data_IF_286732667584
#
_entry.id   IF_286732667584
#
_cell.length_a   1.000
_cell.length_b   1.000
_cell.length_c   1.000
_cell.angle_alpha   90.00
_cell.angle_beta   90.00
_cell.angle_gamma   90.00
#
_symmetry.space_group_name_H-M   'P 1'
#
loop_
_entity.id
_entity.type
_entity.pdbx_description
1 polymer ?
#
# COMPACT_ATOMS: atom_id res chain seq x y z
N UNK A 1 -28.84 44.19 14.25
CA UNK A 1 -26.98 44.82 14.62
C UNK A 1 -26.26 43.85 14.70
N UNK A 2 -25.39 43.47 13.99
CA UNK A 2 -24.36 42.17 14.90
C UNK A 2 -23.33 42.66 16.03
N UNK A 3 -23.37 41.71 16.92
CA UNK A 3 -22.28 41.91 17.81
C UNK A 3 -21.29 41.11 17.80
N UNK A 4 -19.91 41.54 17.86
CA UNK A 4 -18.76 41.04 17.83
C UNK A 4 -17.91 40.68 19.34
N UNK A 5 -17.92 39.82 19.79
CA UNK A 5 -17.28 39.25 20.75
C UNK A 5 -15.41 38.64 20.38
N UNK A 6 -15.02 38.50 21.20
CA UNK A 6 -13.38 38.12 21.09
C UNK A 6 -13.27 37.07 22.28
N UNK A 7 -12.58 35.61 22.13
CA UNK A 7 -12.01 34.89 22.95
C UNK A 7 -10.55 34.43 22.70
N UNK A 8 -10.43 34.07 23.76
CA UNK A 8 -8.69 33.33 23.72
C UNK A 8 -8.54 32.04 22.91
N UNK A 9 -7.36 32.37 21.88
CA UNK A 9 -7.06 31.64 20.60
C UNK A 9 -6.78 30.16 21.47
N UNK A 10 -6.75 29.70 22.04
CA UNK A 10 -6.76 28.41 23.09
C UNK A 10 -8.14 27.96 23.33
N UNK A 11 -9.00 28.43 23.39
CA UNK A 11 -10.29 28.10 22.84
C UNK A 11 -10.61 27.74 21.90
N UNK A 12 -10.22 28.22 21.58
CA UNK A 12 -11.25 27.94 19.90
C UNK A 12 -9.74 27.24 18.60
N UNK A 13 -8.56 27.10 19.15
CA UNK A 13 -7.83 26.42 18.50
C UNK A 13 -8.04 25.02 18.26
N UNK A 14 -8.13 24.37 16.77
CA UNK A 14 -8.25 22.64 17.35
C UNK A 14 -7.42 22.03 17.75
N UNK A 15 -7.89 21.35 19.25
CA UNK A 15 -6.90 20.25 19.69
C UNK A 15 -6.29 19.13 18.57
N UNK A 16 -5.06 19.52 18.39
CA UNK A 16 -4.06 18.23 17.37
C UNK A 16 -4.72 17.15 17.98
N UNK A 17 -5.46 16.96 17.34
CA UNK A 17 -5.61 14.96 17.70
C UNK A 17 -4.35 14.41 16.46
N UNK A 18 -3.68 13.60 17.88
CA UNK A 18 -2.34 12.76 17.35
C UNK A 18 -2.75 11.78 16.46
N UNK A 19 -2.39 12.03 15.15
CA UNK A 19 -3.07 11.37 14.37
C UNK A 19 -2.58 9.63 14.22
N UNK A 20 -3.44 9.39 14.62
CA UNK A 20 -3.20 7.73 14.70
C UNK A 20 -3.12 7.35 12.80
N UNK A 21 -1.87 6.93 12.54
CA UNK A 21 -1.81 6.42 10.84
C UNK A 21 -2.82 5.90 10.40
N UNK A 22 -3.53 6.57 9.62
CA UNK A 22 -4.62 6.05 8.58
C UNK A 22 -4.18 4.51 8.71
N UNK A 23 -5.82 4.19 7.95
CA UNK A 23 -6.03 2.47 7.90
C UNK A 23 -5.33 2.55 6.29
N UNK A 24 -5.26 3.29 5.93
CA UNK A 24 -4.48 3.19 4.30
C UNK A 24 -2.98 3.26 4.68
N UNK A 25 -2.29 3.50 5.50
CA UNK A 25 -0.82 4.05 5.32
C UNK A 25 -0.59 2.67 6.40
N UNK A 26 -1.42 2.05 7.23
CA UNK A 26 -1.42 0.37 8.09
C UNK A 26 -1.21 -0.36 6.58
N UNK A 27 -2.22 -0.14 5.86
CA UNK A 27 -1.93 -1.31 4.86
C UNK A 27 -1.17 -0.93 3.56
N UNK A 28 -0.59 0.16 2.93
CA UNK A 28 0.95 0.00 2.53
C UNK A 28 1.65 -0.55 2.89
N UNK A 29 1.94 -0.17 4.65
CA UNK A 29 3.06 -0.92 5.08
C UNK A 29 2.85 -2.18 5.38
N UNK A 30 1.88 -3.12 5.14
CA UNK A 30 1.38 -5.00 5.26
C UNK A 30 1.81 -4.67 3.58
N UNK A 31 1.44 -3.96 2.38
CA UNK A 31 2.54 -4.80 1.26
C UNK A 31 3.53 -4.30 0.99
N UNK A 32 4.36 -3.78 1.67
CA UNK A 32 5.68 -3.38 1.47
C UNK A 32 6.64 -4.55 2.20
N UNK A 33 6.03 -4.80 3.60
CA UNK A 33 6.46 -5.66 4.13
C UNK A 33 6.70 -7.73 3.65
N UNK A 34 5.18 -7.29 3.15
CA UNK A 34 4.91 -8.82 2.41
C UNK A 34 5.58 -8.67 1.08
N UNK A 35 5.87 -8.09 0.47
CA UNK A 35 6.70 -7.84 -1.03
C UNK A 35 7.99 -7.72 -0.58
N UNK A 36 8.75 -7.17 0.52
CA UNK A 36 9.97 -7.38 1.20
C UNK A 36 10.29 -9.25 1.39
N UNK A 37 9.09 -9.34 2.00
CA UNK A 37 9.52 -10.85 2.58
C UNK A 37 9.52 -11.80 1.86
N UNK A 38 8.51 -12.05 0.58
CA UNK A 38 8.02 -12.75 -0.60
C UNK A 38 9.66 -12.23 -1.58
N UNK A 39 9.58 -11.74 -1.97
CA UNK A 39 10.66 -11.49 -3.02
C UNK A 39 12.04 -11.12 -2.49
N UNK A 40 12.65 -10.56 -1.68
CA UNK A 40 13.62 -9.91 -0.85
C UNK A 40 14.43 -11.28 -0.19
N UNK A 41 13.57 -11.73 0.45
CA UNK A 41 14.08 -12.33 1.67
C UNK A 41 14.19 -14.25 0.98
N UNK A 42 13.01 -14.49 0.57
CA UNK A 42 12.64 -15.61 -0.03
C UNK A 42 12.82 -16.07 -1.29
N UNK A 43 12.99 -14.84 -2.16
CA UNK A 43 13.51 -15.06 -3.86
C UNK A 43 12.28 -15.75 -4.05
N UNK A 44 10.69 -15.87 -3.71
CA UNK A 44 9.51 -16.50 -4.11
C UNK A 44 8.57 -15.18 -4.76
N UNK A 45 7.53 -15.89 -5.16
CA UNK A 45 6.41 -14.54 -5.82
C UNK A 45 5.60 -14.21 -4.60
N UNK A 46 4.77 -13.04 -4.73
CA UNK A 46 3.76 -12.97 -3.98
C UNK A 46 2.56 -12.69 -4.03
N UNK A 47 1.85 -13.40 -3.53
CA UNK A 47 0.57 -14.32 -4.15
C UNK A 47 -0.37 -13.52 -3.04
N UNK A 48 -1.44 -12.71 -3.91
CA UNK A 48 -2.59 -12.08 -3.09
C UNK A 48 -3.54 -12.49 -3.41
N UNK A 49 -4.79 -12.93 -3.24
CA UNK A 49 -6.00 -13.47 -3.02
C UNK A 49 -7.31 -12.84 -3.26
N UNK A 50 -8.13 -12.41 -4.12
CA UNK A 50 -8.79 -11.28 -4.69
C UNK A 50 -9.82 -11.74 -3.76
N UNK A 51 -10.92 -11.21 -3.08
CA UNK A 51 -11.89 -10.99 -2.42
C UNK A 51 -13.01 -10.34 -3.97
N UNK A 52 -14.79 -10.90 -3.64
CA UNK A 52 -15.17 -10.76 -4.37
C UNK A 52 -15.44 -8.69 -4.49
N UNK A 53 -15.35 -8.01 -3.56
CA UNK A 53 -15.09 -6.82 -3.61
C UNK A 53 -14.41 -6.20 -3.50
N UNK A 54 -12.44 -6.35 -4.26
CA UNK A 54 -11.38 -6.15 -4.38
C UNK A 54 -11.49 -5.76 -5.92
N UNK A 55 -11.15 -4.49 -6.00
CA UNK A 55 -10.61 -4.01 -7.40
C UNK A 55 -9.08 -4.83 -8.16
N UNK A 56 -9.23 -5.49 -9.08
CA UNK A 56 -8.02 -5.87 -9.11
C UNK A 56 -6.88 -4.68 -9.50
N UNK A 57 -7.36 -4.00 -9.97
CA UNK A 57 -6.28 -2.44 -9.96
C UNK A 57 -5.83 -1.56 -8.86
N UNK A 58 -6.34 -1.69 -7.63
CA UNK A 58 -6.41 -1.02 -6.74
C UNK A 58 -5.68 -1.83 -6.33
N UNK A 59 -5.23 -3.33 -6.24
CA UNK A 59 -4.43 -4.19 -5.25
C UNK A 59 -3.32 -4.04 -6.38
N UNK A 60 -3.38 -4.32 -7.48
CA UNK A 60 -1.82 -3.84 -8.78
C UNK A 60 -1.40 -2.67 -8.44
N UNK A 61 -2.27 -1.61 -7.96
CA UNK A 61 -1.43 0.14 -7.87
C UNK A 61 -0.98 -0.30 -6.08
N UNK A 62 -1.01 -0.75 -5.62
CA UNK A 62 -0.46 -1.23 -4.31
C UNK A 62 0.70 -1.70 -3.90
N UNK A 63 0.63 -2.75 -4.87
CA UNK A 63 1.85 -3.70 -5.12
C UNK A 63 2.62 -3.06 -6.07
N UNK A 64 2.51 -2.26 -7.00
CA UNK A 64 3.63 -1.79 -7.46
C UNK A 64 3.98 -0.15 -6.92
N UNK A 65 2.64 0.56 -5.86
CA UNK A 65 3.99 1.46 -5.40
C UNK A 65 4.59 0.63 -3.76
N UNK A 66 4.12 -0.66 -3.48
CA UNK A 66 5.25 -1.45 -2.27
C UNK A 66 6.55 -1.40 -3.33
N UNK A 67 6.50 -1.92 -4.69
CA UNK A 67 7.82 -2.51 -5.14
C UNK A 67 9.21 -0.83 -5.35
N UNK A 68 7.89 0.22 -5.39
CA UNK A 68 8.50 1.55 -6.82
C UNK A 68 9.09 2.20 -4.91
N UNK A 69 9.18 1.79 -3.59
CA UNK A 69 9.16 1.98 -1.96
C UNK A 69 10.24 1.46 -2.10
N UNK A 70 10.64 0.59 -2.19
CA UNK A 70 11.66 -0.86 -2.23
C UNK A 70 12.86 -0.65 -3.12
N UNK A 71 12.61 -0.14 -4.10
CA UNK A 71 13.81 0.23 -5.53
C UNK A 71 13.63 -1.10 -6.30
N UNK A 72 12.31 -1.93 -6.12
CA UNK A 72 12.27 -2.62 -7.10
C UNK A 72 11.50 -2.65 -8.38
N UNK A 73 12.48 -2.31 -9.02
CA UNK A 73 12.19 -1.68 -10.48
C UNK A 73 11.94 -2.73 -11.81
N UNK A 74 12.04 -4.06 -11.30
CA UNK A 74 11.96 -5.43 -11.99
C UNK A 74 10.98 -5.97 -12.06
N UNK A 75 9.69 -5.49 -11.07
CA UNK A 75 9.08 -6.07 -10.53
C UNK A 75 7.45 -6.48 -11.50
N UNK A 76 7.72 -7.74 -11.82
CA UNK A 76 6.18 -8.25 -12.74
C UNK A 76 5.14 -8.69 -11.80
N UNK A 77 4.11 -8.28 -12.46
CA UNK A 77 2.80 -8.28 -11.47
C UNK A 77 1.82 -8.82 -12.84
N UNK A 78 1.31 -9.98 -12.18
CA UNK A 78 0.24 -10.05 -13.52
C UNK A 78 -1.56 -11.00 -12.45
N UNK A 79 -2.08 -11.06 -13.23
CA UNK A 79 -3.59 -11.61 -12.69
C UNK A 79 -3.73 -12.67 -13.46
N UNK A 80 -4.04 -14.20 -12.39
CA UNK A 80 -4.51 -15.01 -12.42
C UNK A 80 -5.73 -15.73 -12.18
N UNK A 81 -6.94 -15.45 -12.78
CA UNK A 81 -7.93 -15.19 -12.28
C UNK A 81 -8.23 -14.54 -11.01
N UNK A 82 -8.93 -15.28 -9.55
CA UNK A 82 -9.14 -14.59 -8.37
C UNK A 82 -7.58 -14.30 -7.79
N UNK A 83 -6.17 -14.36 -8.26
CA UNK A 83 -5.16 -13.76 -7.55
C UNK A 83 -4.32 -12.94 -8.44
N UNK A 84 -3.76 -12.06 -7.55
CA UNK A 84 -2.71 -11.51 -7.68
C UNK A 84 -1.18 -11.85 -7.44
N UNK A 85 -0.58 -11.85 -8.66
CA UNK A 85 0.89 -12.78 -8.62
C UNK A 85 1.77 -11.49 -8.61
N UNK A 86 2.44 -11.36 -8.20
CA UNK A 86 4.21 -10.42 -8.26
C UNK A 86 5.14 -11.26 -7.73
N UNK A 87 6.14 -10.98 -8.52
CA UNK A 87 7.70 -11.68 -8.81
C UNK A 87 8.42 -11.05 -9.84
N UNK A 88 9.96 -11.26 -9.23
CA UNK A 88 10.69 -10.40 -9.53
C UNK A 88 10.93 -11.08 -11.26
N UNK A 89 11.32 -9.71 -12.14
CA UNK A 89 11.18 -10.29 -13.62
C UNK A 89 12.42 -11.11 -14.34
N UNK A 90 13.91 -11.11 -13.50
CA UNK A 90 14.60 -12.06 -13.53
C UNK A 90 14.53 -13.67 -13.75
N UNK A 91 13.71 -13.84 -12.41
CA UNK A 91 13.08 -15.48 -12.33
C UNK A 91 11.98 -15.90 -13.51
N UNK A 92 11.29 -14.86 -14.16
CA UNK A 92 10.72 -15.19 -15.02
C UNK A 92 11.58 -15.79 -16.69
N UNK A 93 12.67 -15.83 -16.27
CA UNK A 93 13.33 -16.03 -18.15
C UNK A 93 13.78 -17.39 -18.03
N UNK A 94 13.96 -18.20 -16.46
CA UNK A 94 14.90 -19.83 -15.94
C UNK A 94 13.79 -20.72 -16.44
N UNK A 95 12.56 -20.22 -16.59
CA UNK A 95 11.36 -21.18 -16.49
C UNK A 95 10.70 -21.03 -17.93
N UNK A 96 11.12 -20.87 -18.96
CA UNK A 96 10.73 -20.91 -20.23
C UNK A 96 11.58 -21.91 -21.16
#
# INVERSE_FOLDING_TARGET
MVRFTTAPVEEVAPKSKQRQPSMRAQIQEQYQDALRNAVTERHEALVVELEPEDKPLTIRNRIKRASEMLGLEDIVIRRRGNRMVAYRGDQAQESA
#
